data_IF_024520653692
#
_entry.id   IF_024520653692
#
_cell.length_a   1.000
_cell.length_b   1.000
_cell.length_c   1.000
_cell.angle_alpha   90.00
_cell.angle_beta   90.00
_cell.angle_gamma   90.00
#
_symmetry.space_group_name_H-M   'P 1'
#
loop_
_entity.id
_entity.type
_entity.pdbx_description
1 polymer ?
2 polymer ?
3 water ?
#
# COMPACT_ATOMS: atom_id res chain seq x y z
N UNK A 1 -14.89 15.97 -1.47
CA UNK A 1 -13.89 15.38 -0.57
C UNK A 1 -13.60 16.15 0.72
N UNK A 2 -13.48 15.42 1.82
CA UNK A 2 -13.09 15.96 3.12
C UNK A 2 -11.79 15.32 3.56
N UNK A 3 -10.88 16.14 4.10
CA UNK A 3 -9.64 15.65 4.69
C UNK A 3 -9.74 15.80 6.20
N UNK A 4 -9.73 14.68 6.91
CA UNK A 4 -9.66 14.66 8.37
C UNK A 4 -8.23 14.36 8.78
N UNK A 5 -7.61 15.28 9.51
CA UNK A 5 -6.26 15.09 10.03
C UNK A 5 -6.38 14.87 11.54
N UNK A 6 -6.04 13.67 11.98
CA UNK A 6 -6.27 13.26 13.37
C UNK A 6 -4.95 12.96 14.07
N UNK A 7 -4.44 13.87 14.90
CA UNK A 7 -3.21 13.60 15.64
C UNK A 7 -3.39 12.43 16.60
N UNK A 8 -2.48 11.46 16.52
CA UNK A 8 -2.56 10.29 17.38
C UNK A 8 -1.97 10.60 18.75
N UNK A 9 -2.52 9.95 19.77
CA UNK A 9 -2.05 10.14 21.13
C UNK A 9 -1.10 8.99 21.49
N UNK A 10 0.09 9.03 20.90
CA UNK A 10 1.02 7.92 21.02
C UNK A 10 2.37 8.40 21.53
N UNK A 11 2.39 9.57 22.17
CA UNK A 11 3.56 10.04 22.92
C UNK A 11 4.75 10.16 21.97
N UNK A 12 5.84 9.43 22.18
CA UNK A 12 7.01 9.53 21.34
C UNK A 12 7.06 8.44 20.26
N UNK A 13 6.01 7.63 20.15
CA UNK A 13 6.04 6.51 19.22
C UNK A 13 5.77 6.99 17.79
N UNK A 14 6.00 6.09 16.85
CA UNK A 14 5.92 6.38 15.43
C UNK A 14 5.10 5.26 14.79
N UNK A 15 4.28 5.61 13.80
CA UNK A 15 3.57 4.63 12.98
C UNK A 15 4.28 4.53 11.63
N UNK A 16 4.68 3.31 11.27
CA UNK A 16 5.47 3.07 10.06
C UNK A 16 4.67 2.46 8.93
N UNK A 17 3.55 1.80 9.23
CA UNK A 17 2.83 1.03 8.23
C UNK A 17 1.37 1.00 8.59
N UNK A 18 0.53 0.80 7.59
CA UNK A 18 -0.89 0.62 7.84
C UNK A 18 -1.49 -0.28 6.77
N UNK A 19 -2.67 -0.83 7.08
CA UNK A 19 -3.33 -1.73 6.14
C UNK A 19 -4.84 -1.62 6.33
N UNK A 20 -5.56 -1.50 5.21
CA UNK A 20 -7.03 -1.60 5.24
C UNK A 20 -7.41 -3.08 5.13
N UNK A 21 -7.93 -3.65 6.22
CA UNK A 21 -8.33 -5.05 6.25
C UNK A 21 -9.69 -5.16 6.92
N UNK A 22 -10.61 -5.88 6.29
CA UNK A 22 -11.97 -5.93 6.76
C UNK A 22 -12.50 -4.52 6.96
N UNK A 23 -13.29 -4.31 8.00
CA UNK A 23 -13.80 -2.97 8.30
C UNK A 23 -12.79 -2.02 8.91
N UNK A 24 -11.50 -2.37 9.00
CA UNK A 24 -10.56 -1.61 9.81
C UNK A 24 -9.43 -1.02 8.98
N UNK A 25 -8.86 0.07 9.49
CA UNK A 25 -7.55 0.55 9.05
C UNK A 25 -6.63 0.34 10.24
N UNK A 26 -5.60 -0.48 10.04
CA UNK A 26 -4.75 -0.95 11.14
C UNK A 26 -3.38 -0.30 11.02
N UNK A 27 -2.96 0.36 12.07
CA UNK A 27 -1.69 1.09 12.10
C UNK A 27 -0.69 0.32 12.96
N UNK A 28 0.58 0.32 12.57
CA UNK A 28 1.57 -0.40 13.36
C UNK A 28 2.91 0.33 13.29
N UNK A 29 3.69 0.23 14.37
CA UNK A 29 4.97 0.91 14.34
C UNK A 29 5.91 0.60 15.49
N UNK A 30 6.59 1.65 15.96
CA UNK A 30 7.67 1.47 16.92
C UNK A 30 7.15 0.87 18.23
N UNK A 31 8.05 0.21 18.95
CA UNK A 31 7.68 -0.41 20.21
C UNK A 31 6.71 -1.57 20.09
N UNK A 32 6.44 -2.05 18.88
CA UNK A 32 5.55 -3.18 18.69
C UNK A 32 4.07 -2.86 18.77
N UNK A 33 3.69 -1.59 18.75
CA UNK A 33 2.30 -1.21 18.93
C UNK A 33 1.51 -1.41 17.65
N UNK A 34 0.31 -1.95 17.81
CA UNK A 34 -0.66 -2.10 16.72
C UNK A 34 -1.97 -1.47 17.19
N UNK A 35 -2.57 -0.64 16.33
CA UNK A 35 -3.82 0.03 16.69
C UNK A 35 -4.81 0.01 15.54
N UNK A 36 -6.05 -0.40 15.84
CA UNK A 36 -7.06 -0.64 14.81
C UNK A 36 -8.22 0.34 14.97
N UNK A 37 -8.54 1.02 13.87
CA UNK A 37 -9.65 1.97 13.78
C UNK A 37 -10.69 1.42 12.84
N UNK A 38 -11.96 1.59 13.19
CA UNK A 38 -13.04 1.28 12.25
C UNK A 38 -13.03 2.34 11.14
N UNK A 39 -12.86 1.89 9.89
CA UNK A 39 -12.84 2.83 8.77
C UNK A 39 -14.06 3.74 8.77
N UNK A 40 -15.24 3.16 9.01
CA UNK A 40 -16.48 3.95 8.91
C UNK A 40 -16.57 5.01 10.00
N UNK A 41 -16.00 4.75 11.17
CA UNK A 41 -15.95 5.78 12.20
C UNK A 41 -15.17 7.00 11.73
N UNK A 42 -14.02 6.79 11.08
CA UNK A 42 -13.24 7.91 10.57
C UNK A 42 -13.99 8.64 9.45
N UNK A 43 -14.60 7.89 8.54
CA UNK A 43 -15.35 8.49 7.44
C UNK A 43 -16.54 9.29 7.99
N UNK A 44 -17.29 8.69 8.92
CA UNK A 44 -18.44 9.39 9.50
C UNK A 44 -18.02 10.69 10.18
N UNK A 45 -16.88 10.67 10.87
CA UNK A 45 -16.36 11.89 11.50
C UNK A 45 -16.01 12.93 10.45
N UNK A 46 -15.44 12.48 9.31
CA UNK A 46 -15.08 13.42 8.26
C UNK A 46 -16.31 14.11 7.68
N UNK A 47 -17.48 13.48 7.73
CA UNK A 47 -18.71 14.08 7.23
C UNK A 47 -19.64 14.52 8.35
N UNK A 48 -19.13 14.64 9.57
CA UNK A 48 -19.81 15.23 10.72
C UNK A 48 -21.04 14.46 11.18
N UNK A 49 -21.20 13.20 10.76
CA UNK A 49 -22.29 12.39 11.29
C UNK A 49 -22.00 11.95 12.72
N UNK A 50 -20.73 11.97 13.13
CA UNK A 50 -20.32 11.78 14.51
C UNK A 50 -19.26 12.82 14.84
N UNK A 51 -19.01 13.03 16.13
CA UNK A 51 -18.08 14.08 16.51
C UNK A 51 -16.66 13.54 16.65
N UNK A 52 -15.72 14.48 16.69
CA UNK A 52 -14.31 14.15 16.72
C UNK A 52 -13.89 13.65 18.09
N UNK A 53 -14.52 14.14 19.17
CA UNK A 53 -14.12 13.73 20.51
C UNK A 53 -14.39 12.25 20.77
N UNK A 54 -15.18 11.60 19.93
CA UNK A 54 -15.50 10.19 20.10
C UNK A 54 -14.50 9.26 19.41
N UNK A 55 -13.58 9.81 18.62
CA UNK A 55 -12.59 9.01 17.90
C UNK A 55 -11.62 8.35 18.86
N UNK A 56 -11.35 7.06 18.62
CA UNK A 56 -10.45 6.25 19.43
C UNK A 56 -10.29 4.89 18.76
N UNK A 57 -9.11 4.26 18.83
CA UNK A 57 -8.96 2.94 18.23
C UNK A 57 -9.83 1.92 18.96
N UNK A 58 -10.42 1.00 18.20
CA UNK A 58 -11.27 -0.01 18.82
C UNK A 58 -10.45 -1.00 19.63
N UNK A 59 -9.27 -1.36 19.14
CA UNK A 59 -8.39 -2.32 19.80
C UNK A 59 -6.96 -1.88 19.58
N UNK A 60 -6.15 -1.99 20.63
CA UNK A 60 -4.72 -1.73 20.57
C UNK A 60 -4.00 -2.86 21.29
N UNK A 61 -2.87 -3.29 20.74
CA UNK A 61 -2.07 -4.30 21.44
C UNK A 61 -0.62 -4.13 21.05
N UNK A 62 0.25 -4.87 21.73
CA UNK A 62 1.68 -4.76 21.53
C UNK A 62 2.22 -6.14 21.22
N UNK A 63 3.00 -6.24 20.16
CA UNK A 63 3.56 -7.53 19.75
C UNK A 63 4.72 -7.92 20.65
N UNK A 69 10.44 -4.99 19.25
CA UNK A 69 10.95 -4.58 17.94
C UNK A 69 10.04 -3.62 17.21
N UNK A 70 10.61 -2.69 16.45
CA UNK A 70 9.79 -1.75 15.68
C UNK A 70 9.14 -2.45 14.50
N UNK A 71 7.83 -2.30 14.37
CA UNK A 71 7.08 -2.92 13.27
C UNK A 71 7.18 -2.06 12.03
N UNK A 72 7.46 -2.69 10.89
CA UNK A 72 7.51 -2.01 9.61
C UNK A 72 6.57 -2.61 8.57
N UNK A 73 6.01 -3.79 8.83
CA UNK A 73 5.16 -4.47 7.85
C UNK A 73 3.89 -4.93 8.51
N UNK A 74 2.75 -4.69 7.84
CA UNK A 74 1.49 -5.28 8.24
C UNK A 74 0.68 -5.59 6.97
N UNK A 75 0.22 -6.83 6.86
CA UNK A 75 -0.63 -7.25 5.76
C UNK A 75 -1.47 -8.40 6.28
N UNK A 76 -2.26 -9.00 5.40
CA UNK A 76 -3.03 -10.18 5.82
C UNK A 76 -4.37 -10.25 5.10
N UNK A 77 -5.30 -10.93 5.74
CA UNK A 77 -6.65 -11.11 5.22
C UNK A 77 -7.62 -11.13 6.40
N UNK A 78 -8.83 -11.69 6.21
CA UNK A 78 -9.82 -11.64 7.26
C UNK A 78 -9.59 -12.67 8.34
N UNK A 79 -8.61 -13.56 8.16
CA UNK A 79 -8.31 -14.58 9.13
C UNK A 79 -6.96 -14.38 9.83
N UNK A 80 -5.99 -13.74 9.16
CA UNK A 80 -4.65 -13.61 9.72
C UNK A 80 -4.07 -12.23 9.45
N UNK A 81 -3.51 -11.61 10.49
CA UNK A 81 -2.65 -10.44 10.36
C UNK A 81 -1.19 -10.90 10.38
N UNK A 82 -0.44 -10.49 9.36
CA UNK A 82 1.00 -10.74 9.31
C UNK A 82 1.70 -9.45 9.70
N UNK A 83 2.46 -9.47 10.80
CA UNK A 83 3.00 -8.28 11.43
C UNK A 83 4.51 -8.47 11.56
N UNK A 84 5.28 -7.59 10.97
CA UNK A 84 6.72 -7.81 10.81
C UNK A 84 7.57 -6.64 11.25
N UNK A 85 8.67 -6.96 11.94
CA UNK A 85 9.76 -6.05 12.21
C UNK A 85 10.84 -6.27 11.17
N UNK A 86 12.01 -5.67 11.37
CA UNK A 86 13.11 -5.92 10.45
C UNK A 86 13.73 -7.29 10.65
N UNK A 87 13.34 -8.03 11.69
CA UNK A 87 13.94 -9.32 12.00
C UNK A 87 12.96 -10.44 12.28
N UNK A 88 11.67 -10.15 12.49
CA UNK A 88 10.71 -11.14 12.92
C UNK A 88 9.38 -10.90 12.22
N UNK A 89 8.69 -11.98 11.89
CA UNK A 89 7.35 -11.93 11.35
C UNK A 89 6.46 -12.77 12.25
N UNK A 90 5.38 -12.16 12.76
CA UNK A 90 4.36 -12.85 13.52
C UNK A 90 3.08 -13.00 12.69
N UNK A 91 2.35 -14.07 12.97
CA UNK A 91 0.99 -14.22 12.48
C UNK A 91 -0.01 -14.18 13.63
N UNK A 92 -0.97 -13.27 13.54
CA UNK A 92 -2.04 -13.15 14.53
C UNK A 92 -3.32 -13.62 13.87
N UNK A 93 -3.79 -14.81 14.22
CA UNK A 93 -4.97 -15.36 13.56
C UNK A 93 -6.17 -15.26 14.48
N UNK A 94 -7.35 -15.25 13.86
CA UNK A 94 -8.57 -15.04 14.62
C UNK A 94 -8.71 -13.62 15.12
N UNK A 95 -8.17 -12.66 14.39
CA UNK A 95 -8.19 -11.27 14.83
C UNK A 95 -9.54 -10.59 14.63
N UNK A 96 -10.37 -11.11 13.72
CA UNK A 96 -11.67 -10.54 13.38
C UNK A 96 -12.75 -11.56 13.69
N UNK A 97 -13.70 -11.19 14.56
CA UNK A 97 -14.83 -12.08 14.82
C UNK A 97 -15.66 -12.19 13.55
N UNK A 98 -15.66 -13.39 12.96
CA UNK A 98 -16.29 -13.55 11.66
C UNK A 98 -17.82 -13.44 11.74
N UNK A 99 -18.42 -13.61 12.92
CA UNK A 99 -19.86 -13.51 13.02
C UNK A 99 -20.36 -12.08 13.20
N UNK A 100 -19.59 -11.21 13.87
CA UNK A 100 -20.00 -9.84 14.15
C UNK A 100 -19.29 -8.82 13.29
N UNK A 101 -18.24 -9.22 12.57
CA UNK A 101 -17.39 -8.32 11.80
C UNK A 101 -16.73 -7.27 12.70
N UNK A 102 -16.53 -7.58 13.97
CA UNK A 102 -15.83 -6.70 14.91
C UNK A 102 -14.49 -7.30 15.27
N UNK A 103 -13.48 -6.43 15.43
CA UNK A 103 -12.15 -6.89 15.80
C UNK A 103 -12.17 -7.42 17.23
N UNK A 104 -11.48 -8.54 17.46
CA UNK A 104 -11.40 -9.13 18.78
C UNK A 104 -10.30 -8.45 19.59
N UNK A 105 -10.38 -8.57 20.92
CA UNK A 105 -9.22 -8.18 21.69
C UNK A 105 -8.07 -9.15 21.42
N UNK A 106 -6.85 -8.73 21.75
CA UNK A 106 -5.69 -9.57 21.54
C UNK A 106 -5.76 -10.85 22.37
N UNK A 107 -6.56 -10.86 23.43
CA UNK A 107 -6.73 -11.99 24.34
C UNK A 107 -7.52 -13.14 23.72
N UNK A 108 -8.11 -12.94 22.55
CA UNK A 108 -8.84 -13.98 21.83
C UNK A 108 -8.13 -14.37 20.56
N UNK A 109 -6.94 -13.82 20.33
CA UNK A 109 -6.14 -13.90 19.13
C UNK A 109 -5.14 -15.04 19.37
N UNK A 110 -4.76 -15.74 18.30
CA UNK A 110 -3.70 -16.74 18.41
C UNK A 110 -2.47 -16.20 17.71
N UNK A 111 -1.33 -16.22 18.38
CA UNK A 111 -0.14 -15.56 17.83
C UNK A 111 0.98 -16.57 17.67
N UNK A 112 1.70 -16.47 16.55
CA UNK A 112 2.77 -17.42 16.25
C UNK A 112 3.95 -16.66 15.66
N UNK A 113 5.16 -17.01 16.10
CA UNK A 113 6.38 -16.50 15.48
C UNK A 113 6.62 -17.31 14.21
N UNK A 114 6.47 -16.67 13.06
CA UNK A 114 6.54 -17.34 11.77
C UNK A 114 7.94 -17.40 11.22
N UNK A 115 8.73 -16.34 11.44
CA UNK A 115 10.02 -16.24 10.78
C UNK A 115 10.92 -15.33 11.61
N UNK A 116 12.19 -15.68 11.66
CA UNK A 116 13.19 -14.86 12.32
C UNK A 116 14.46 -14.94 11.49
N UNK A 117 15.04 -13.79 11.19
CA UNK A 117 16.37 -13.79 10.61
C UNK A 117 17.35 -13.16 11.58
N UNK A 118 18.62 -13.50 11.42
CA UNK A 118 19.67 -13.05 12.32
C UNK A 118 20.57 -12.08 11.59
N UNK A 119 20.77 -10.91 12.20
CA UNK A 119 21.73 -9.91 11.73
C UNK A 119 23.02 -10.59 11.29
N UNK A 120 23.64 -10.12 10.20
CA UNK A 120 23.37 -8.88 9.47
C UNK A 120 22.14 -8.92 8.57
N UNK A 121 21.45 -10.05 8.45
CA UNK A 121 20.26 -10.13 7.61
C UNK A 121 19.16 -9.24 8.15
N UNK A 122 18.42 -8.58 7.26
CA UNK A 122 17.23 -7.83 7.65
C UNK A 122 16.14 -8.05 6.61
N UNK A 123 14.90 -7.91 7.08
CA UNK A 123 13.75 -8.01 6.19
C UNK A 123 13.56 -6.65 5.55
N UNK A 124 13.62 -6.60 4.21
CA UNK A 124 13.42 -5.35 3.50
C UNK A 124 11.96 -5.14 3.09
N UNK A 125 11.20 -6.22 2.95
CA UNK A 125 9.80 -6.12 2.58
C UNK A 125 9.11 -7.45 2.86
N UNK A 126 7.80 -7.38 3.06
CA UNK A 126 6.91 -8.53 3.18
C UNK A 126 5.71 -8.24 2.31
N UNK A 127 5.38 -9.14 1.38
CA UNK A 127 4.19 -8.93 0.56
C UNK A 127 3.37 -10.21 0.52
N UNK A 128 2.05 -10.08 0.52
CA UNK A 128 1.15 -11.21 0.57
C UNK A 128 0.31 -11.24 -0.70
N UNK A 129 0.40 -12.32 -1.45
CA UNK A 129 -0.42 -12.53 -2.63
C UNK A 129 -1.54 -13.50 -2.23
N UNK A 130 -2.75 -12.96 -2.07
CA UNK A 130 -3.87 -13.77 -1.61
C UNK A 130 -4.32 -14.78 -2.66
N UNK A 131 -4.08 -14.52 -3.94
CA UNK A 131 -4.51 -15.46 -4.97
C UNK A 131 -3.55 -16.64 -5.08
N UNK A 132 -2.24 -16.38 -5.02
CA UNK A 132 -1.27 -17.46 -4.98
C UNK A 132 -1.32 -18.21 -3.64
N UNK A 133 -1.75 -17.54 -2.58
CA UNK A 133 -1.57 -18.10 -1.25
C UNK A 133 -0.13 -18.12 -0.79
N UNK A 134 0.63 -17.05 -1.09
CA UNK A 134 2.07 -17.02 -0.85
C UNK A 134 2.45 -15.68 -0.22
N UNK A 135 3.28 -15.74 0.81
CA UNK A 135 3.93 -14.56 1.36
C UNK A 135 5.37 -14.51 0.88
N UNK A 136 5.78 -13.35 0.37
CA UNK A 136 7.13 -13.12 -0.10
C UNK A 136 7.88 -12.34 0.96
N UNK A 137 8.99 -12.87 1.43
CA UNK A 137 9.83 -12.18 2.40
C UNK A 137 11.13 -11.84 1.70
N UNK A 138 11.40 -10.55 1.55
CA UNK A 138 12.60 -10.08 0.88
C UNK A 138 13.67 -9.83 1.92
N UNK A 139 14.88 -10.36 1.69
CA UNK A 139 15.97 -10.25 2.64
C UNK A 139 17.19 -9.62 1.98
N UNK A 140 17.88 -8.75 2.73
CA UNK A 140 19.21 -8.26 2.36
C UNK A 140 20.32 -9.15 2.94
N UNK A 143 20.82 -11.87 0.24
CA UNK A 143 20.03 -11.32 -0.87
C UNK A 143 19.17 -12.37 -1.55
N UNK A 144 17.93 -12.53 -1.08
CA UNK A 144 17.07 -13.56 -1.61
C UNK A 144 15.62 -13.16 -1.36
N UNK A 145 14.72 -13.83 -2.08
CA UNK A 145 13.29 -13.72 -1.84
C UNK A 145 12.81 -15.10 -1.40
N UNK A 146 12.18 -15.16 -0.24
CA UNK A 146 11.64 -16.39 0.31
C UNK A 146 10.14 -16.46 0.04
N UNK A 147 9.67 -17.63 -0.36
CA UNK A 147 8.26 -17.88 -0.66
C UNK A 147 7.71 -18.86 0.36
N UNK A 148 6.69 -18.43 1.11
CA UNK A 148 6.05 -19.22 2.15
C UNK A 148 4.57 -19.38 1.84
N UNK A 149 4.02 -20.57 2.14
CA UNK A 149 2.58 -20.77 2.05
C UNK A 149 1.89 -19.95 3.15
N UNK A 150 0.77 -19.33 2.83
CA UNK A 150 0.10 -18.56 3.89
C UNK A 150 -0.51 -19.51 4.92
N UNK A 151 -0.72 -18.99 6.13
CA UNK A 151 -1.24 -19.72 7.28
C UNK A 151 -0.23 -20.74 7.81
N UNK A 152 -0.02 -21.83 7.08
CA UNK A 152 0.94 -22.87 7.50
C UNK A 152 2.36 -22.34 7.56
N UNK A 153 2.70 -21.38 6.69
CA UNK A 153 4.06 -20.83 6.57
C UNK A 153 5.11 -21.88 6.26
N UNK A 154 4.72 -22.97 5.58
CA UNK A 154 5.71 -23.89 5.02
C UNK A 154 6.56 -23.18 3.98
N UNK A 155 7.87 -23.41 4.01
CA UNK A 155 8.72 -22.80 3.00
C UNK A 155 8.50 -23.49 1.66
N UNK A 156 8.21 -22.71 0.61
CA UNK A 156 7.94 -23.29 -0.70
C UNK A 156 9.15 -23.25 -1.62
N UNK A 157 9.85 -22.12 -1.67
CA UNK A 157 11.02 -21.99 -2.54
C UNK A 157 11.77 -20.74 -2.13
N UNK A 158 12.89 -20.50 -2.81
CA UNK A 158 13.69 -19.34 -2.52
C UNK A 158 14.29 -18.87 -3.83
N UNK A 159 14.19 -17.57 -4.09
CA UNK A 159 14.81 -16.94 -5.25
C UNK A 159 16.12 -16.34 -4.76
N UNK A 160 17.24 -16.81 -5.31
CA UNK A 160 18.52 -16.20 -4.99
C UNK A 160 18.89 -15.23 -6.11
N UNK A 161 19.31 -14.03 -5.73
CA UNK A 161 19.73 -13.05 -6.71
C UNK A 161 21.13 -12.56 -6.33
N UNK A 162 21.72 -11.76 -7.22
CA UNK A 162 23.13 -11.43 -7.13
C UNK A 162 23.47 -10.74 -5.81
N UNK A 163 24.73 -10.91 -5.38
CA UNK A 163 25.20 -10.25 -4.16
C UNK A 163 25.14 -8.73 -4.30
N UNK A 164 25.37 -8.22 -5.51
CA UNK A 164 25.29 -6.78 -5.76
C UNK A 164 23.87 -6.25 -5.86
N UNK A 165 22.85 -7.12 -5.85
CA UNK A 165 21.46 -6.72 -6.03
C UNK A 165 20.69 -6.99 -4.74
N UNK A 166 20.57 -5.98 -3.90
CA UNK A 166 19.71 -6.13 -2.74
C UNK A 166 18.26 -6.00 -3.20
N UNK A 167 17.38 -6.96 -2.85
CA UNK A 167 15.96 -6.77 -3.19
C UNK A 167 15.32 -5.76 -2.25
N UNK A 168 15.09 -4.53 -2.72
CA UNK A 168 14.63 -3.45 -1.84
C UNK A 168 13.12 -3.53 -1.58
N UNK A 169 12.33 -3.83 -2.62
CA UNK A 169 10.88 -3.87 -2.43
C UNK A 169 10.26 -4.81 -3.46
N UNK A 170 9.08 -5.32 -3.10
CA UNK A 170 8.31 -6.18 -3.99
C UNK A 170 7.00 -5.56 -4.40
N UNK A 171 6.45 -5.98 -5.54
CA UNK A 171 5.16 -5.48 -6.01
C UNK A 171 4.28 -6.67 -6.39
N UNK A 172 3.11 -6.75 -5.78
CA UNK A 172 2.17 -7.84 -5.98
C UNK A 172 1.47 -7.67 -7.32
N UNK A 173 1.23 -8.79 -8.01
CA UNK A 173 0.41 -8.85 -9.21
C UNK A 173 -1.02 -9.23 -8.82
N UNK A 174 -2.02 -8.36 -9.06
CA UNK A 174 -3.42 -8.68 -8.70
C UNK A 174 -3.96 -9.93 -9.37
N UNK A 175 -3.42 -10.33 -10.53
CA UNK A 175 -3.82 -11.59 -11.16
C UNK A 175 -3.09 -12.80 -10.58
N UNK A 176 -2.07 -12.60 -9.77
CA UNK A 176 -1.36 -13.70 -9.16
C UNK A 176 -0.44 -14.48 -10.08
N UNK A 177 -0.10 -13.95 -11.26
CA UNK A 177 0.77 -14.72 -12.13
C UNK A 177 2.24 -14.38 -12.00
N UNK A 178 2.60 -13.24 -11.39
CA UNK A 178 3.97 -12.78 -11.34
C UNK A 178 4.27 -12.15 -9.98
N UNK A 179 5.56 -11.94 -9.72
CA UNK A 179 6.02 -11.13 -8.60
C UNK A 179 7.18 -10.28 -9.08
N UNK A 180 7.20 -9.00 -8.70
CA UNK A 180 8.16 -8.05 -9.21
C UNK A 180 9.02 -7.50 -8.07
N UNK A 181 10.32 -7.34 -8.32
CA UNK A 181 11.28 -6.87 -7.34
C UNK A 181 12.06 -5.68 -7.93
N UNK A 182 12.31 -4.66 -7.12
CA UNK A 182 13.18 -3.57 -7.52
C UNK A 182 14.43 -3.60 -6.65
N UNK A 183 15.60 -3.45 -7.26
CA UNK A 183 16.86 -3.79 -6.59
C UNK A 183 17.73 -2.57 -6.38
N UNK A 184 18.69 -2.73 -5.47
CA UNK A 184 19.60 -1.65 -5.14
C UNK A 184 20.50 -1.27 -6.30
N UNK A 185 20.79 -2.21 -7.22
CA UNK A 185 21.60 -1.89 -8.40
C UNK A 185 20.74 -1.51 -9.61
N UNK A 186 19.51 -1.07 -9.37
CA UNK A 186 18.64 -0.30 -10.28
C UNK A 186 17.83 -1.15 -11.25
N UNK A 187 17.64 -2.44 -10.96
CA UNK A 187 16.93 -3.33 -11.86
C UNK A 187 15.48 -3.50 -11.42
N UNK A 188 14.62 -3.77 -12.39
CA UNK A 188 13.28 -4.29 -12.14
C UNK A 188 13.30 -5.75 -12.58
N UNK A 189 12.97 -6.66 -11.67
CA UNK A 189 12.98 -8.09 -11.97
C UNK A 189 11.55 -8.61 -11.91
N UNK A 190 11.11 -9.28 -12.97
CA UNK A 190 9.76 -9.83 -13.03
C UNK A 190 9.86 -11.35 -13.11
N UNK A 191 9.24 -12.04 -12.13
CA UNK A 191 9.25 -13.50 -12.07
C UNK A 191 7.84 -14.03 -12.31
N UNK A 192 7.73 -15.06 -13.13
CA UNK A 192 6.51 -15.86 -13.17
C UNK A 192 6.49 -16.78 -11.95
N UNK A 193 5.37 -16.77 -11.21
CA UNK A 193 5.23 -17.58 -10.00
C UNK A 193 4.04 -18.52 -10.16
N UNK A 194 4.23 -19.79 -9.78
CA UNK A 194 3.11 -20.73 -9.69
C UNK A 194 2.70 -20.88 -8.23
N UNK A 195 1.43 -21.27 -8.02
CA UNK A 195 0.94 -21.50 -6.65
C UNK A 195 1.81 -22.47 -5.87
N UNK A 196 2.45 -23.42 -6.57
CA UNK A 196 3.32 -24.36 -5.89
C UNK A 196 4.56 -23.70 -5.30
N UNK A 197 4.87 -22.47 -5.70
CA UNK A 197 6.09 -21.82 -5.31
C UNK A 197 7.18 -21.83 -6.37
N UNK A 198 7.04 -22.61 -7.44
CA UNK A 198 8.04 -22.60 -8.49
C UNK A 198 8.02 -21.25 -9.21
N UNK A 199 9.17 -20.85 -9.74
CA UNK A 199 9.36 -19.49 -10.22
C UNK A 199 10.31 -19.47 -11.40
N UNK A 200 10.21 -18.40 -12.18
CA UNK A 200 10.93 -18.27 -13.44
C UNK A 200 11.14 -16.79 -13.72
N UNK A 201 12.39 -16.36 -13.89
CA UNK A 201 12.64 -14.98 -14.30
C UNK A 201 12.19 -14.80 -15.74
N UNK A 202 11.29 -13.84 -15.99
CA UNK A 202 10.80 -13.61 -17.34
C UNK A 202 11.14 -12.23 -17.87
N UNK A 203 11.54 -11.28 -17.03
CA UNK A 203 11.94 -9.96 -17.50
C UNK A 203 12.96 -9.37 -16.54
N UNK A 204 14.03 -8.81 -17.08
CA UNK A 204 15.02 -8.08 -16.28
C UNK A 204 15.27 -6.76 -16.97
N UNK A 205 14.87 -5.67 -16.33
CA UNK A 205 15.02 -4.33 -16.90
C UNK A 205 16.09 -3.64 -16.07
N UNK A 206 17.23 -3.34 -16.71
CA UNK A 206 18.38 -2.80 -15.99
C UNK A 206 18.42 -1.29 -16.10
N UNK A 207 19.05 -0.65 -15.10
CA UNK A 207 19.24 0.80 -15.08
C UNK A 207 17.91 1.54 -15.26
N UNK A 208 16.87 1.03 -14.60
CA UNK A 208 15.51 1.55 -14.73
C UNK A 208 15.04 2.38 -13.55
N UNK A 209 15.55 2.11 -12.35
CA UNK A 209 14.99 2.75 -11.16
C UNK A 209 16.09 3.03 -10.16
N UNK A 210 16.00 4.16 -9.47
CA UNK A 210 16.96 4.50 -8.41
C UNK A 210 16.30 4.22 -7.08
N UNK A 211 16.75 3.18 -6.38
CA UNK A 211 16.13 2.81 -5.12
C UNK A 211 16.98 3.34 -3.97
N UNK A 212 16.34 3.77 -2.91
CA UNK A 212 17.05 4.30 -1.75
C UNK A 212 16.82 3.37 -0.56
N UNK A 213 17.61 3.50 0.51
CA UNK A 213 17.44 2.56 1.64
C UNK A 213 16.22 2.84 2.48
N UNK A 214 15.04 2.59 1.92
CA UNK A 214 13.76 2.92 2.53
C UNK A 214 12.84 1.71 2.42
N UNK A 215 11.81 1.69 3.24
CA UNK A 215 10.73 0.73 3.06
C UNK A 215 9.72 1.34 2.08
N UNK A 216 9.59 0.73 0.91
CA UNK A 216 8.70 1.23 -0.14
C UNK A 216 7.35 0.54 -0.07
N UNK A 217 6.33 1.26 -0.51
CA UNK A 217 4.93 0.80 -0.54
C UNK A 217 4.42 1.12 -1.94
N UNK A 218 4.55 0.16 -2.86
CA UNK A 218 4.17 0.34 -4.25
C UNK A 218 3.17 -0.75 -4.62
N UNK A 219 2.04 -0.35 -5.23
CA UNK A 219 1.13 -1.34 -5.81
C UNK A 219 0.88 -0.98 -7.26
N UNK A 220 0.66 -2.02 -8.08
CA UNK A 220 0.37 -1.84 -9.49
C UNK A 220 -1.14 -1.67 -9.73
N UNK A 221 -1.51 -1.37 -10.98
CA UNK A 221 -2.92 -1.10 -11.29
C UNK A 221 -3.78 -2.34 -11.05
N UNK A 222 -5.04 -2.17 -10.67
CA UNK A 222 -5.88 -3.35 -10.40
C UNK A 222 -6.06 -4.24 -11.60
N UNK A 223 -6.02 -3.69 -12.83
CA UNK A 223 -6.05 -4.49 -14.06
C UNK A 223 -4.73 -5.18 -14.35
N UNK A 224 -3.68 -4.86 -13.57
CA UNK A 224 -2.32 -5.40 -13.73
C UNK A 224 -1.68 -5.02 -15.08
N UNK A 225 -2.08 -3.89 -15.68
CA UNK A 225 -1.48 -3.45 -16.93
C UNK A 225 -0.40 -2.37 -16.76
N UNK A 226 -0.29 -1.75 -15.58
CA UNK A 226 0.65 -0.66 -15.36
C UNK A 226 1.47 -0.95 -14.11
N UNK A 227 2.79 -0.91 -14.26
CA UNK A 227 3.68 -0.94 -13.11
C UNK A 227 4.18 0.48 -12.88
N UNK A 228 3.85 1.10 -11.76
CA UNK A 228 4.38 2.44 -11.48
C UNK A 228 5.77 2.36 -10.84
N UNK A 229 6.57 3.39 -11.08
CA UNK A 229 7.96 3.44 -10.63
C UNK A 229 8.22 4.81 -9.99
N UNK A 230 8.68 4.80 -8.73
CA UNK A 230 9.20 6.00 -8.11
C UNK A 230 10.69 6.12 -8.47
N UNK A 231 11.09 7.30 -8.91
CA UNK A 231 12.49 7.52 -9.29
C UNK A 231 12.88 6.62 -10.46
N UNK A 232 12.07 6.66 -11.51
CA UNK A 232 12.48 6.08 -12.78
C UNK A 232 13.62 6.91 -13.35
N UNK A 233 14.66 6.23 -13.83
CA UNK A 233 15.75 6.91 -14.52
C UNK A 233 15.74 6.61 -16.03
N UNK A 234 14.59 6.20 -16.54
CA UNK A 234 14.30 6.18 -17.97
C UNK A 234 13.06 7.04 -18.22
N UNK A 235 13.06 7.78 -19.33
CA UNK A 235 11.95 8.65 -19.68
C UNK A 235 11.73 9.84 -18.75
N UNK A 241 16.51 14.31 -13.95
CA UNK A 241 17.26 13.39 -13.10
C UNK A 241 16.50 12.09 -12.77
N UNK A 242 15.30 12.22 -12.23
CA UNK A 242 14.46 11.06 -11.93
C UNK A 242 13.01 11.53 -11.91
N UNK A 243 12.09 10.61 -12.18
CA UNK A 243 10.69 10.98 -12.23
C UNK A 243 9.84 9.80 -11.78
N UNK A 244 8.60 10.11 -11.41
CA UNK A 244 7.62 9.07 -11.12
C UNK A 244 6.87 8.78 -12.41
N UNK A 245 6.89 7.53 -12.86
CA UNK A 245 6.44 7.19 -14.21
C UNK A 245 5.60 5.93 -14.17
N UNK A 246 4.78 5.75 -15.21
CA UNK A 246 3.93 4.57 -15.36
C UNK A 246 4.46 3.74 -16.52
N UNK A 247 4.74 2.46 -16.27
CA UNK A 247 5.28 1.55 -17.29
C UNK A 247 4.20 0.58 -17.75
N UNK A 248 4.10 0.38 -19.07
CA UNK A 248 3.08 -0.48 -19.67
C UNK A 248 3.54 -1.94 -19.58
N UNK A 249 2.96 -2.70 -18.65
CA UNK A 249 3.32 -4.11 -18.50
C UNK A 249 2.99 -4.94 -19.72
N UNK A 250 2.06 -4.49 -20.56
CA UNK A 250 1.66 -5.22 -21.76
C UNK A 250 2.33 -4.72 -23.02
N UNK A 251 3.27 -3.79 -22.91
CA UNK A 251 4.00 -3.26 -24.07
C UNK A 251 5.45 -3.03 -23.69
N UNK A 252 6.10 -4.07 -23.17
CA UNK A 252 7.54 -4.07 -22.88
C UNK A 252 7.96 -2.97 -21.90
N UNK A 253 7.08 -2.62 -20.97
CA UNK A 253 7.42 -1.67 -19.89
C UNK A 253 7.82 -0.30 -20.43
N UNK A 254 7.29 0.05 -21.60
CA UNK A 254 7.41 1.40 -22.13
C UNK A 254 6.79 2.41 -21.16
N UNK A 255 7.46 3.55 -20.97
CA UNK A 255 6.85 4.63 -20.20
C UNK A 255 5.62 5.12 -20.95
N UNK A 256 4.48 5.17 -20.26
CA UNK A 256 3.27 5.71 -20.85
C UNK A 256 2.95 7.12 -20.37
N UNK A 257 3.32 7.46 -19.14
CA UNK A 257 2.99 8.76 -18.58
C UNK A 257 3.98 9.03 -17.45
N UNK A 258 4.36 10.30 -17.30
CA UNK A 258 5.17 10.74 -16.17
C UNK A 258 4.27 11.57 -15.26
N UNK A 259 4.29 11.28 -13.96
CA UNK A 259 3.41 11.99 -13.02
C UNK A 259 4.10 13.10 -12.24
N UNK A 260 5.37 12.94 -11.88
CA UNK A 260 6.07 13.87 -11.01
C UNK A 260 7.49 14.00 -11.52
N UNK A 261 7.92 15.22 -11.83
CA UNK A 261 9.30 15.51 -12.17
C UNK A 261 9.77 16.76 -11.45
N UNK A 262 10.84 16.68 -10.67
CA UNK A 262 11.58 15.45 -10.36
C UNK A 262 10.94 14.72 -9.18
N UNK A 263 11.04 13.40 -9.12
CA UNK A 263 10.59 12.70 -7.92
C UNK A 263 11.57 12.95 -6.78
N UNK A 264 11.06 12.87 -5.55
CA UNK A 264 11.91 13.05 -4.38
C UNK A 264 12.64 11.76 -4.02
N UNK A 265 13.93 11.88 -3.65
CA UNK A 265 14.63 10.72 -3.10
C UNK A 265 13.97 10.17 -1.84
N UNK A 266 13.15 10.97 -1.15
CA UNK A 266 12.44 10.53 0.04
C UNK A 266 11.07 9.94 -0.19
N UNK A 267 10.57 9.92 -1.43
CA UNK A 267 9.25 9.39 -1.72
C UNK A 267 9.30 7.87 -1.73
N UNK A 268 8.42 7.24 -0.93
CA UNK A 268 8.46 5.79 -0.83
C UNK A 268 7.09 5.15 -0.99
N UNK A 269 6.04 5.91 -1.30
CA UNK A 269 4.70 5.34 -1.39
C UNK A 269 4.09 5.75 -2.72
N UNK A 270 3.61 4.76 -3.46
CA UNK A 270 2.79 5.02 -4.64
C UNK A 270 1.83 3.85 -4.74
N UNK A 271 0.54 4.08 -4.46
CA UNK A 271 -0.41 2.96 -4.37
C UNK A 271 -1.64 3.27 -5.21
N UNK A 272 -2.04 2.29 -6.02
CA UNK A 272 -3.27 2.38 -6.78
C UNK A 272 -4.47 2.10 -5.89
N UNK A 273 -5.56 2.78 -6.16
CA UNK A 273 -6.84 2.35 -5.61
C UNK A 273 -7.21 0.99 -6.20
N UNK A 274 -7.85 0.11 -5.42
CA UNK A 274 -8.33 -1.16 -5.99
C UNK A 274 -9.57 -1.01 -6.85
N UNK A 275 -10.21 0.14 -6.82
CA UNK A 275 -11.43 0.36 -7.57
C UNK A 275 -11.11 0.86 -8.98
N UNK A 276 -12.01 0.55 -9.90
CA UNK A 276 -12.02 1.07 -11.26
C UNK A 276 -13.30 1.87 -11.39
N UNK A 277 -13.18 3.19 -11.56
CA UNK A 277 -14.30 4.11 -11.41
C UNK A 277 -14.92 4.47 -12.75
N UNK A 278 -16.22 4.74 -12.75
CA UNK A 278 -16.85 5.38 -13.88
C UNK A 278 -17.61 6.62 -13.40
N UNK A 279 -17.33 7.75 -14.04
CA UNK A 279 -17.99 9.01 -13.72
C UNK A 279 -18.63 9.53 -14.98
N UNK A 280 -19.93 9.81 -14.98
CA UNK A 280 -20.55 10.34 -16.19
C UNK A 280 -20.24 11.81 -16.36
N UNK A 281 -20.14 12.23 -17.61
CA UNK A 281 -20.22 13.65 -17.93
C UNK A 281 -21.62 13.85 -18.50
N UNK A 282 -22.54 14.24 -17.63
CA UNK A 282 -23.96 14.22 -17.98
C UNK A 282 -24.29 15.29 -19.02
N UNK A 283 -23.69 16.48 -18.88
CA UNK A 283 -23.97 17.56 -19.84
C UNK A 283 -23.65 17.13 -21.26
N UNK A 284 -22.58 16.36 -21.46
CA UNK A 284 -22.16 15.96 -22.79
C UNK A 284 -22.57 14.54 -23.15
N UNK A 285 -23.27 13.84 -22.28
CA UNK A 285 -23.79 12.52 -22.62
C UNK A 285 -22.73 11.43 -22.73
N UNK A 286 -21.57 11.64 -22.13
CA UNK A 286 -20.45 10.72 -22.19
C UNK A 286 -20.02 10.32 -20.78
N UNK A 287 -19.10 9.37 -20.70
CA UNK A 287 -18.59 8.96 -19.41
C UNK A 287 -17.16 8.44 -19.56
N UNK A 288 -16.47 8.37 -18.43
CA UNK A 288 -15.06 8.05 -18.39
C UNK A 288 -14.81 7.01 -17.30
N UNK A 289 -14.10 5.95 -17.66
CA UNK A 289 -13.58 4.97 -16.70
C UNK A 289 -12.12 5.27 -16.40
N UNK A 290 -11.74 5.21 -15.13
CA UNK A 290 -10.38 5.62 -14.78
C UNK A 290 -9.93 4.95 -13.49
N UNK A 291 -8.63 5.06 -13.24
CA UNK A 291 -8.00 4.51 -12.07
C UNK A 291 -7.48 5.69 -11.26
N UNK A 292 -7.23 5.48 -9.97
CA UNK A 292 -6.62 6.51 -9.13
C UNK A 292 -5.31 6.00 -8.52
N UNK A 293 -4.33 6.90 -8.42
CA UNK A 293 -3.03 6.64 -7.80
C UNK A 293 -2.80 7.65 -6.70
N UNK A 294 -2.35 7.20 -5.53
CA UNK A 294 -1.94 8.11 -4.46
C UNK A 294 -0.42 8.07 -4.32
N UNK A 295 0.22 9.24 -4.31
CA UNK A 295 1.67 9.27 -4.11
C UNK A 295 2.02 10.64 -3.54
N UNK A 296 3.27 11.07 -3.68
CA UNK A 296 3.66 12.41 -3.29
C UNK A 296 4.12 13.16 -4.52
N UNK A 297 4.06 14.49 -4.45
CA UNK A 297 4.69 15.36 -5.42
C UNK A 297 6.19 15.48 -5.16
N UNK A 298 6.80 16.49 -5.76
CA UNK A 298 8.24 16.65 -5.61
C UNK A 298 8.66 16.98 -4.17
N UNK A 299 7.78 17.57 -3.37
CA UNK A 299 8.12 17.92 -2.00
C UNK A 299 7.67 16.82 -1.04
N UNK A 300 8.58 16.39 -0.17
CA UNK A 300 8.21 15.40 0.85
C UNK A 300 7.07 15.94 1.70
N UNK A 301 6.15 15.05 2.07
CA UNK A 301 5.03 15.43 2.91
C UNK A 301 3.81 15.91 2.15
N UNK A 302 3.89 15.96 0.81
CA UNK A 302 2.71 16.19 -0.02
C UNK A 302 1.99 14.87 -0.29
N UNK A 303 0.70 14.97 -0.54
CA UNK A 303 -0.09 13.87 -1.07
C UNK A 303 -0.73 14.33 -2.38
N UNK A 304 -0.54 13.51 -3.42
CA UNK A 304 -1.03 13.76 -4.76
C UNK A 304 -1.92 12.58 -5.13
N UNK A 305 -3.13 12.87 -5.62
CA UNK A 305 -4.03 11.83 -6.10
C UNK A 305 -4.26 12.08 -7.57
N UNK A 306 -4.01 11.07 -8.38
CA UNK A 306 -3.85 11.24 -9.82
C UNK A 306 -4.87 10.38 -10.57
N UNK A 307 -5.65 11.03 -11.44
CA UNK A 307 -6.59 10.36 -12.34
C UNK A 307 -5.81 9.87 -13.55
N UNK A 308 -5.72 8.55 -13.72
CA UNK A 308 -4.84 8.00 -14.77
C UNK A 308 -5.38 8.22 -16.16
N UNK A 309 -6.71 8.44 -16.31
CA UNK A 309 -7.30 8.67 -17.62
C UNK A 309 -7.12 10.11 -18.06
N UNK A 310 -7.55 11.07 -17.21
CA UNK A 310 -7.31 12.47 -17.50
C UNK A 310 -5.83 12.83 -17.40
N UNK A 311 -5.03 11.99 -16.77
CA UNK A 311 -3.59 12.24 -16.58
C UNK A 311 -3.35 13.60 -15.93
N UNK A 312 -4.21 13.95 -14.98
CA UNK A 312 -4.20 15.17 -14.19
C UNK A 312 -4.38 14.82 -12.72
N UNK A 313 -3.88 15.67 -11.81
CA UNK A 313 -4.19 15.47 -10.39
C UNK A 313 -5.63 15.85 -10.12
N UNK A 314 -6.23 15.16 -9.14
CA UNK A 314 -7.58 15.54 -8.68
C UNK A 314 -7.57 16.90 -8.00
N UNK A 315 -6.47 17.24 -7.35
CA UNK A 315 -6.29 18.52 -6.70
C UNK A 315 -4.80 18.81 -6.67
N UNK A 316 -4.45 20.08 -6.46
CA UNK A 316 -3.05 20.43 -6.30
C UNK A 316 -2.41 19.57 -5.22
N UNK A 317 -1.21 19.05 -5.49
CA UNK A 317 -0.47 18.31 -4.47
C UNK A 317 -0.51 19.09 -3.16
N UNK A 318 -0.97 18.43 -2.11
CA UNK A 318 -1.33 19.09 -0.87
C UNK A 318 -0.27 18.81 0.17
N UNK A 319 0.29 19.86 0.77
CA UNK A 319 1.25 19.66 1.85
C UNK A 319 0.48 19.29 3.10
N UNK A 320 0.52 18.02 3.49
CA UNK A 320 -0.20 17.59 4.68
C UNK A 320 0.73 17.33 5.87
N UNK A 321 2.02 17.11 5.64
CA UNK A 321 2.94 16.58 6.64
C UNK A 321 4.27 17.31 6.52
N UNK A 322 4.95 17.50 7.66
CA UNK A 322 6.30 18.06 7.62
C UNK A 322 7.34 17.00 7.28
N UNK A 323 6.99 15.72 7.32
CA UNK A 323 7.87 14.62 7.02
C UNK A 323 7.30 13.79 5.86
N UNK A 324 8.20 13.00 5.23
CA UNK A 324 7.78 12.08 4.19
C UNK A 324 6.63 11.19 4.64
N UNK A 325 5.75 10.87 3.70
CA UNK A 325 4.69 9.91 3.99
C UNK A 325 5.30 8.52 4.16
N UNK A 326 4.92 7.83 5.24
CA UNK A 326 5.45 6.49 5.50
C UNK A 326 4.68 5.42 4.75
N UNK A 327 3.36 5.53 4.71
CA UNK A 327 2.53 4.48 4.12
C UNK A 327 1.18 5.11 3.80
N UNK A 328 0.50 4.55 2.81
CA UNK A 328 -0.87 4.90 2.44
C UNK A 328 -1.60 3.63 2.05
N UNK A 329 -2.90 3.64 2.28
CA UNK A 329 -3.76 2.51 1.94
C UNK A 329 -5.14 3.03 1.56
N UNK A 330 -5.64 2.59 0.41
CA UNK A 330 -7.03 2.86 0.05
C UNK A 330 -7.98 1.89 0.75
N UNK A 331 -9.18 2.38 1.06
CA UNK A 331 -10.24 1.46 1.45
C UNK A 331 -10.54 0.49 0.30
N UNK A 332 -11.10 -0.67 0.67
CA UNK A 332 -11.44 -1.68 -0.32
C UNK A 332 -12.45 -1.17 -1.35
N UNK A 333 -13.34 -0.27 -0.94
CA UNK A 333 -14.34 0.25 -1.86
C UNK A 333 -13.82 1.45 -2.68
N UNK A 334 -12.58 1.87 -2.47
CA UNK A 334 -11.99 2.92 -3.29
C UNK A 334 -12.38 4.34 -2.93
N UNK A 335 -13.19 4.55 -1.89
CA UNK A 335 -13.65 5.92 -1.64
C UNK A 335 -12.97 6.60 -0.46
N UNK A 336 -12.02 5.94 0.20
CA UNK A 336 -11.28 6.57 1.29
C UNK A 336 -9.79 6.24 1.15
N UNK A 337 -8.95 7.25 1.35
CA UNK A 337 -7.49 7.08 1.36
C UNK A 337 -6.96 7.39 2.74
N UNK A 338 -6.19 6.46 3.31
CA UNK A 338 -5.57 6.66 4.62
C UNK A 338 -4.07 6.83 4.45
N UNK A 339 -3.48 7.75 5.20
CA UNK A 339 -2.05 8.02 5.08
C UNK A 339 -1.46 8.38 6.44
N UNK A 340 -0.17 8.12 6.59
CA UNK A 340 0.53 8.35 7.86
C UNK A 340 1.98 8.71 7.59
N UNK A 341 2.56 9.52 8.47
CA UNK A 341 3.95 9.97 8.36
C UNK A 341 4.56 9.99 9.76
N UNK A 342 5.80 10.51 9.84
CA UNK A 342 6.42 10.71 11.14
C UNK A 342 5.81 11.89 11.91
N UNK A 343 4.82 12.59 11.34
CA UNK A 343 4.08 13.59 12.12
C UNK A 343 3.10 12.95 13.11
N UNK A 344 2.94 11.63 13.08
CA UNK A 344 2.05 10.91 14.02
C UNK A 344 0.61 11.41 13.93
N UNK A 345 0.15 11.65 12.71
CA UNK A 345 -1.18 12.20 12.45
C UNK A 345 -1.82 11.36 11.35
N UNK A 346 -2.94 10.72 11.66
CA UNK A 346 -3.63 9.92 10.67
C UNK A 346 -4.36 10.85 9.72
N UNK A 347 -4.09 10.72 8.42
CA UNK A 347 -4.76 11.53 7.39
C UNK A 347 -5.80 10.65 6.70
N UNK A 348 -7.05 11.11 6.69
CA UNK A 348 -8.15 10.38 6.05
C UNK A 348 -8.76 11.29 4.99
N UNK A 349 -8.67 10.86 3.73
CA UNK A 349 -9.28 11.57 2.61
C UNK A 349 -10.56 10.82 2.26
N UNK A 350 -11.69 11.43 2.57
CA UNK A 350 -12.98 10.77 2.42
C UNK A 350 -13.68 11.34 1.19
N UNK A 351 -13.72 10.56 0.13
CA UNK A 351 -14.32 10.97 -1.14
C UNK A 351 -15.81 10.61 -1.16
N UNK A 352 -16.55 11.31 -2.02
CA UNK A 352 -17.98 11.09 -2.19
C UNK A 352 -18.25 10.71 -3.64
N UNK A 353 -19.46 10.17 -3.87
CA UNK A 353 -19.89 9.87 -5.23
C UNK A 353 -19.78 11.09 -6.13
N UNK A 354 -20.19 12.27 -5.64
CA UNK A 354 -20.10 13.45 -6.49
C UNK A 354 -18.66 13.75 -6.89
N UNK A 355 -17.67 13.30 -6.09
CA UNK A 355 -16.27 13.47 -6.46
C UNK A 355 -15.84 12.49 -7.54
N UNK A 356 -16.14 11.19 -7.35
CA UNK A 356 -15.49 10.13 -8.11
C UNK A 356 -16.40 9.34 -9.03
N UNK A 357 -17.71 9.38 -8.82
CA UNK A 357 -18.63 8.53 -9.57
C UNK A 357 -18.89 7.23 -8.84
N UNK A 358 -18.88 6.11 -9.55
CA UNK A 358 -19.29 4.81 -9.01
C UNK A 358 -18.20 3.79 -9.31
N UNK A 359 -17.80 3.01 -8.29
CA UNK A 359 -16.85 1.92 -8.51
C UNK A 359 -17.53 0.79 -9.28
N UNK A 360 -16.87 0.31 -10.33
CA UNK A 360 -17.43 -0.68 -11.23
C UNK A 360 -17.41 -2.07 -10.58
N UNK A 361 -18.33 -2.96 -10.99
CA UNK A 361 -18.24 -4.35 -10.53
C UNK A 361 -16.90 -4.96 -10.94
N UNK A 362 -16.46 -5.94 -10.15
CA UNK A 362 -15.16 -6.56 -10.40
C UNK A 362 -15.07 -7.21 -11.79
N UNK A 363 -16.20 -7.58 -12.41
CA UNK A 363 -16.20 -8.08 -13.78
C UNK A 363 -15.40 -7.19 -14.73
N UNK A 364 -15.43 -5.88 -14.52
CA UNK A 364 -14.82 -4.96 -15.48
C UNK A 364 -13.31 -4.95 -15.34
N UNK A 365 -12.82 -5.05 -14.11
CA UNK A 365 -11.40 -5.21 -13.87
C UNK A 365 -10.92 -6.57 -14.39
N UNK A 366 -11.69 -7.62 -14.10
CA UNK A 366 -11.29 -8.95 -14.54
C UNK A 366 -11.22 -9.04 -16.07
N UNK A 367 -12.14 -8.38 -16.78
CA UNK A 367 -12.11 -8.38 -18.24
C UNK A 367 -10.84 -7.74 -18.80
N UNK A 368 -10.31 -6.73 -18.12
CA UNK A 368 -9.10 -6.08 -18.61
C UNK A 368 -7.84 -6.86 -18.27
N UNK A 369 -7.87 -7.71 -17.24
CA UNK A 369 -6.69 -8.52 -16.92
C UNK A 369 -6.48 -9.58 -17.99
N UNK A 370 -7.57 -10.09 -18.54
CA UNK A 370 -7.56 -11.13 -19.57
C UNK A 370 -7.46 -10.51 -20.95
N UNK B 2 -4.22 17.35 21.32
CA UNK B 2 -3.99 18.03 20.05
C UNK B 2 -5.19 17.84 19.12
N UNK B 3 -5.74 18.93 18.58
CA UNK B 3 -7.05 18.86 17.94
C UNK B 3 -6.99 18.39 16.49
N UNK B 4 -8.08 17.77 16.06
CA UNK B 4 -8.21 17.39 14.66
C UNK B 4 -8.48 18.62 13.80
N UNK B 5 -8.09 18.50 12.54
CA UNK B 5 -8.42 19.47 11.51
C UNK B 5 -9.35 18.76 10.54
N UNK B 6 -10.43 19.42 10.14
CA UNK B 6 -11.34 18.88 9.15
C UNK B 6 -11.57 19.95 8.09
N UNK B 7 -11.17 19.66 6.85
CA UNK B 7 -11.23 20.65 5.78
C UNK B 7 -11.89 20.05 4.54
N UNK B 8 -12.67 20.87 3.84
CA UNK B 8 -13.14 20.52 2.52
C UNK B 8 -12.07 20.84 1.49
N UNK B 9 -11.78 19.88 0.62
CA UNK B 9 -10.78 20.02 -0.44
C UNK B 9 -11.45 19.97 -1.79
N UNK B 10 -11.69 21.11 -2.44
CA UNK B 10 -12.32 21.09 -3.76
C UNK B 10 -11.45 20.41 -4.80
N UNK B 11 -12.08 19.68 -5.71
CA UNK B 11 -11.41 18.96 -6.77
C UNK B 11 -11.58 19.70 -8.09
N UNK B 12 -10.69 19.44 -9.03
CA UNK B 12 -10.84 20.00 -10.37
C UNK B 12 -12.08 19.45 -11.07
#
# INVERSE_FOLDING_TARGET
MRLLKYPLDIHNEQVNALAALGPYIILAGSGGHVMAWRQQQLVDTAFDRVMIKDLKPEVSFQVDQDTTGDIFFITGDLETLYIGSEHRLWGYSGWLCRDTNNINSVEKMNSKLLFECKSPSTITDVKYDINLGILFVLLSNENKILLFRHKTFDKLSEITIDKASKPITGIIDPTGQTFTVMTSDRSILVYQINKTGTHKLINKLTQHVQMYPLHYRISMSPQADILPVINSVKGVPNNATSCTALLDRNNNYKVTKTLVTPSSNGCRVLVYSPAFYEKPNLKKGTSTRYNLIATSGSTDGTILVWNTKRMKPLFNALQVSSTAINDMSWSQDGFTLFAISNDATLYTFAFQEKDLGVALPQTEIKSLQEVNK
KEPSILIDVPLYQADTNDYLD
#
